data_IF_507194343441
#
_entry.id   IF_507194343441
#
_cell.length_a   1.000
_cell.length_b   1.000
_cell.length_c   1.000
_cell.angle_alpha   90.00
_cell.angle_beta   90.00
_cell.angle_gamma   90.00
#
_symmetry.space_group_name_H-M   'P 1'
#
loop_
_entity.id
_entity.type
_entity.pdbx_description
1 polymer ?
#
# COMPACT_ATOMS: atom_id res chain seq x y z
N UNK A 1 24.68 -21.19 -50.91
CA UNK A 1 24.72 -21.20 -49.32
C UNK A 1 23.53 -21.05 -48.59
N UNK A 2 22.37 -21.23 -47.47
CA UNK A 2 21.93 -20.22 -47.01
C UNK A 2 22.35 -19.37 -46.06
N UNK A 3 22.32 -18.37 -45.52
CA UNK A 3 22.59 -17.36 -44.83
C UNK A 3 21.37 -16.76 -43.83
N UNK A 4 21.17 -17.14 -42.65
CA UNK A 4 20.42 -16.32 -41.41
C UNK A 4 20.08 -14.92 -41.23
N UNK A 5 20.99 -14.46 -42.36
CA UNK A 5 21.17 -12.78 -42.57
C UNK A 5 19.52 -11.89 -43.37
N UNK A 6 18.51 -12.18 -42.82
CA UNK A 6 17.19 -11.22 -42.47
C UNK A 6 17.63 -9.63 -41.88
N UNK A 7 17.03 -8.67 -43.04
CA UNK A 7 17.46 -7.56 -43.26
C UNK A 7 16.64 -6.94 -41.63
N UNK A 8 15.98 -7.38 -40.86
CA UNK A 8 15.80 -7.36 -39.47
C UNK A 8 16.80 -7.66 -38.09
N UNK A 9 17.84 -8.17 -38.18
CA UNK A 9 19.15 -8.77 -37.15
C UNK A 9 18.19 -10.01 -36.19
N UNK A 10 16.76 -10.30 -37.01
CA UNK A 10 16.05 -10.73 -35.14
C UNK A 10 16.58 -12.66 -35.38
N UNK A 11 17.27 -12.90 -36.35
CA UNK A 11 17.54 -14.82 -36.39
C UNK A 11 18.90 -14.45 -36.05
N UNK A 12 18.91 -16.18 -35.44
CA UNK A 12 20.75 -16.55 -35.33
C UNK A 12 20.71 -17.45 -36.28
N UNK A 13 21.75 -18.50 -36.37
CA UNK A 13 22.25 -19.84 -36.37
C UNK A 13 21.66 -20.76 -35.47
N UNK A 14 20.92 -21.45 -35.86
CA UNK A 14 21.08 -22.92 -34.95
C UNK A 14 21.75 -23.67 -35.39
N UNK A 15 21.91 -24.12 -36.37
CA UNK A 15 23.39 -24.84 -37.69
C UNK A 15 23.56 -24.03 -38.45
N UNK A 16 24.74 -24.08 -38.79
CA UNK A 16 25.87 -23.71 -39.54
C UNK A 16 25.71 -24.39 -41.03
N UNK A 17 25.77 -23.47 -42.16
CA UNK A 17 25.78 -24.28 -43.63
C UNK A 17 27.52 -24.89 -43.45
N UNK A 18 26.57 -26.24 -44.26
CA UNK A 18 27.74 -27.26 -44.36
C UNK A 18 27.63 -27.38 -45.69
N UNK A 19 28.56 -28.13 -46.75
CA UNK A 19 28.76 -28.47 -48.26
C UNK A 19 27.71 -29.31 -48.18
N UNK A 20 27.24 -29.97 -46.87
CA UNK A 20 26.13 -30.76 -47.23
C UNK A 20 24.83 -30.80 -46.88
N UNK A 21 24.33 -29.66 -46.65
CA UNK A 21 23.44 -29.27 -45.50
C UNK A 21 23.26 -27.63 -45.47
N UNK A 22 22.02 -26.83 -45.82
CA UNK A 22 22.10 -25.44 -45.50
C UNK A 22 22.05 -25.27 -44.09
N UNK A 23 22.14 -23.71 -43.40
CA UNK A 23 22.22 -23.43 -42.78
C UNK A 23 20.44 -23.54 -41.80
N UNK A 24 20.77 -23.83 -40.86
CA UNK A 24 19.47 -23.75 -40.12
C UNK A 24 19.27 -22.52 -38.81
N UNK A 25 18.13 -21.66 -39.02
CA UNK A 25 17.87 -20.52 -38.76
C UNK A 25 16.86 -20.74 -37.56
N UNK A 26 16.73 -19.86 -36.24
CA UNK A 26 16.14 -19.66 -35.32
C UNK A 26 15.89 -17.85 -34.93
N UNK A 27 14.94 -17.34 -34.04
CA UNK A 27 15.00 -16.27 -33.47
C UNK A 27 16.11 -15.97 -32.40
N UNK A 28 16.25 -14.55 -32.38
CA UNK A 28 17.48 -14.27 -31.03
C UNK A 28 16.54 -14.34 -29.93
N UNK A 29 17.21 -14.23 -28.70
CA UNK A 29 16.34 -14.42 -27.14
C UNK A 29 15.50 -12.91 -27.41
N UNK A 30 14.47 -13.20 -27.16
CA UNK A 30 13.28 -12.30 -26.84
C UNK A 30 12.36 -12.30 -27.97
N UNK A 31 12.25 -13.04 -29.26
CA UNK A 31 11.82 -13.76 -29.69
C UNK A 31 11.36 -15.15 -30.24
N UNK A 32 10.09 -15.74 -31.03
CA UNK A 32 9.85 -17.03 -31.09
C UNK A 32 9.62 -16.81 -32.84
N UNK A 33 9.55 -18.01 -32.82
CA UNK A 33 9.36 -18.68 -34.38
C UNK A 33 7.80 -19.26 -34.79
N UNK A 34 7.96 -17.91 -35.87
CA UNK A 34 6.18 -18.27 -36.49
C UNK A 34 6.41 -18.64 -38.17
N UNK A 35 5.17 -19.07 -38.39
CA UNK A 35 5.57 -19.69 -39.78
C UNK A 35 6.31 -21.05 -40.33
N UNK A 36 6.52 -21.84 -41.32
CA UNK A 36 6.79 -22.77 -41.82
C UNK A 36 8.70 -22.53 -41.74
N UNK A 37 8.95 -23.31 -41.08
CA UNK A 37 10.87 -23.26 -41.14
C UNK A 37 11.27 -22.01 -40.21
N UNK A 38 10.99 -21.03 -39.14
CA UNK A 38 10.76 -20.13 -38.77
C UNK A 38 10.87 -18.95 -39.61
N UNK A 39 10.40 -19.03 -40.90
CA UNK A 39 10.71 -17.85 -41.48
C UNK A 39 9.90 -16.61 -41.20
N UNK A 40 9.21 -15.92 -39.78
CA UNK A 40 9.13 -14.92 -39.63
C UNK A 40 9.51 -14.80 -38.01
N UNK A 41 10.71 -13.77 -36.89
CA UNK A 41 10.41 -13.84 -35.53
C UNK A 41 9.96 -12.71 -35.10
N UNK A 42 8.64 -13.15 -34.21
CA UNK A 42 7.70 -12.47 -33.72
C UNK A 42 8.53 -12.38 -32.16
N UNK A 43 8.15 -10.81 -31.58
CA UNK A 43 8.75 -10.78 -30.26
C UNK A 43 8.08 -11.35 -29.34
N UNK A 44 9.19 -11.76 -28.83
CA UNK A 44 7.92 -12.78 -27.42
C UNK A 44 6.77 -11.46 -26.32
N UNK A 45 5.66 -11.62 -26.34
CA UNK A 45 4.85 -10.81 -25.34
C UNK A 45 4.70 -11.49 -24.09
N UNK A 46 4.33 -10.34 -22.92
CA UNK A 46 4.27 -10.67 -21.42
C UNK A 46 2.93 -11.13 -21.36
N UNK A 47 2.86 -11.21 -20.13
CA UNK A 47 1.41 -11.57 -19.25
C UNK A 47 0.72 -10.38 -19.79
N UNK A 48 -0.58 -11.04 -20.12
CA UNK A 48 -1.33 -9.65 -20.12
C UNK A 48 -1.47 -8.67 -21.61
N UNK A 49 0.19 -9.19 -22.39
CA UNK A 49 -0.49 -8.94 -23.87
C UNK A 49 -0.78 -9.86 -24.81
N UNK A 50 -1.20 -9.25 -26.13
CA UNK A 50 -0.97 -10.80 -27.27
C UNK A 50 -0.20 -10.24 -28.19
N UNK A 51 0.26 -10.99 -29.04
CA UNK A 51 0.84 -10.75 -30.32
C UNK A 51 -0.13 -10.23 -31.48
N UNK A 52 -0.13 -9.02 -31.98
CA UNK A 52 -0.87 -8.99 -32.97
C UNK A 52 0.23 -9.00 -34.14
N UNK A 53 -0.19 -8.41 -35.63
CA UNK A 53 0.37 -8.69 -36.44
C UNK A 53 1.35 -7.39 -36.62
N UNK A 54 1.49 -6.11 -35.69
CA UNK A 54 2.10 -5.15 -35.46
C UNK A 54 2.97 -5.31 -34.33
N UNK A 55 2.89 -6.10 -33.26
CA UNK A 55 3.96 -6.16 -32.25
C UNK A 55 3.02 -7.05 -31.28
N UNK A 56 3.11 -6.90 -29.85
CA UNK A 56 3.21 -6.65 -29.10
C UNK A 56 1.90 -5.39 -28.52
N UNK A 57 0.50 -6.17 -27.81
CA UNK A 57 -0.53 -5.26 -27.87
C UNK A 57 -1.24 -5.53 -26.05
N UNK A 58 -1.43 -4.52 -25.31
CA UNK A 58 -2.17 -5.13 -24.44
C UNK A 58 -3.51 -5.80 -24.36
N UNK A 59 -4.14 -6.73 -24.13
CA UNK A 59 -5.35 -7.29 -24.28
C UNK A 59 -6.44 -6.05 -23.65
N UNK A 60 -7.27 -6.43 -24.56
CA UNK A 60 -8.51 -5.27 -24.49
C UNK A 60 -9.27 -5.53 -23.31
N UNK A 61 -10.30 -4.31 -22.59
CA UNK A 61 -11.14 -4.20 -21.43
C UNK A 61 -11.85 -5.59 -22.02
N UNK A 62 -12.02 -6.43 -21.23
CA UNK A 62 -13.00 -8.17 -21.34
C UNK A 62 -12.25 -8.98 -21.67
N UNK A 63 -11.08 -9.06 -21.52
CA UNK A 63 -10.16 -9.75 -22.23
C UNK A 63 -8.87 -9.78 -20.82
N UNK A 64 -8.32 -11.30 -20.95
CA UNK A 64 -7.22 -11.65 -20.05
C UNK A 64 -6.01 -12.51 -20.86
N UNK A 65 -4.78 -12.15 -20.54
CA UNK A 65 -3.94 -13.71 -20.88
C UNK A 65 -3.27 -13.70 -19.57
N UNK A 66 -3.15 -15.10 -19.08
CA UNK A 66 -2.22 -15.66 -17.79
C UNK A 66 -1.04 -16.19 -18.78
N UNK A 67 -0.37 -16.41 -19.75
CA UNK A 67 0.96 -16.56 -19.83
C UNK A 67 1.37 -16.26 -21.20
N UNK A 68 2.52 -16.30 -21.03
CA UNK A 68 3.94 -15.43 -21.98
C UNK A 68 3.54 -16.13 -23.20
N UNK A 69 3.50 -15.03 -24.13
CA UNK A 69 3.34 -15.52 -25.40
C UNK A 69 2.06 -16.22 -26.09
N UNK A 70 1.08 -16.01 -24.90
CA UNK A 70 -0.41 -16.40 -25.16
C UNK A 70 -1.29 -15.57 -25.56
N UNK A 71 -2.36 -15.60 -26.23
CA UNK A 71 -3.69 -14.80 -26.70
C UNK A 71 -4.54 -14.56 -25.90
N UNK A 72 -5.15 -13.27 -26.14
CA UNK A 72 -6.02 -12.99 -24.99
C UNK A 72 -7.53 -13.18 -24.92
N UNK A 73 -8.00 -13.88 -24.27
CA UNK A 73 -9.04 -14.80 -23.80
C UNK A 73 -10.33 -13.85 -23.08
N UNK A 74 -11.82 -13.93 -23.28
CA UNK A 74 -12.60 -13.72 -22.82
C UNK A 74 -12.55 -13.72 -21.25
N UNK A 75 -12.83 -12.75 -20.61
CA UNK A 75 -13.08 -12.88 -18.99
C UNK A 75 -14.05 -13.79 -18.85
N UNK A 76 -14.38 -14.62 -17.94
CA UNK A 76 -15.40 -15.06 -17.59
C UNK A 76 -16.60 -14.06 -17.04
N UNK A 77 -17.66 -14.92 -17.12
CA UNK A 77 -19.16 -14.05 -17.03
C UNK A 77 -19.60 -14.46 -15.72
N UNK A 78 -19.23 -13.42 -14.26
CA UNK A 78 -19.84 -13.26 -13.39
C UNK A 78 -21.71 -12.70 -13.14
N UNK A 79 -22.44 -12.59 -12.47
CA UNK A 79 -23.41 -11.85 -12.59
C UNK A 79 -22.78 -11.05 -11.54
N UNK A 80 -23.13 -9.52 -11.50
CA UNK A 80 -22.09 -8.24 -10.85
C UNK A 80 -22.01 -8.66 -9.26
N UNK A 81 -22.87 -8.96 -8.73
CA UNK A 81 -22.93 -9.22 -7.63
C UNK A 81 -22.38 -9.87 -6.74
N UNK A 82 -21.55 -11.13 -7.63
CA UNK A 82 -21.14 -12.11 -7.41
C UNK A 82 -19.54 -12.12 -8.10
N UNK A 83 -19.09 -10.82 -7.82
CA UNK A 83 -17.86 -10.57 -8.78
C UNK A 83 -16.85 -10.46 -7.29
N UNK A 84 -16.03 -11.94 -7.00
CA UNK A 84 -15.32 -11.67 -6.08
C UNK A 84 -13.60 -10.22 -6.24
N UNK A 85 -12.83 -10.73 -7.73
CA UNK A 85 -11.80 -10.41 -8.20
C UNK A 85 -12.58 -10.03 -9.45
N UNK A 86 -12.07 -8.61 -9.57
CA UNK A 86 -11.96 -7.70 -11.12
C UNK A 86 -11.23 -8.61 -12.03
N UNK A 87 -11.71 -8.71 -13.28
CA UNK A 87 -10.62 -9.50 -14.38
C UNK A 87 -9.70 -8.49 -14.46
N UNK A 88 -8.17 -8.24 -14.97
CA UNK A 88 -7.57 -7.49 -15.81
C UNK A 88 -6.86 -7.94 -17.13
N UNK A 89 -6.42 -7.43 -17.85
CA UNK A 89 -5.04 -7.80 -18.81
C UNK A 89 -4.77 -8.75 -18.55
N UNK A 90 -4.33 -9.56 -17.24
CA UNK A 90 -3.33 -10.33 -16.58
C UNK A 90 -4.21 -11.52 -16.13
N UNK A 91 -5.15 -11.62 -15.81
CA UNK A 91 -6.25 -12.55 -14.44
C UNK A 91 -7.40 -12.47 -15.32
N UNK A 92 -8.12 -13.41 -15.04
CA UNK A 92 -9.60 -13.68 -15.48
C UNK A 92 -10.44 -13.00 -14.23
N UNK A 93 -11.44 -12.90 -14.18
CA UNK A 93 -12.11 -12.28 -13.05
C UNK A 93 -12.98 -13.88 -12.57
N UNK A 94 -12.58 -13.57 -10.99
CA UNK A 94 -12.47 -14.60 -10.08
C UNK A 94 -14.54 -14.13 -9.63
N UNK A 95 -15.43 -15.17 -9.84
CA UNK A 95 -16.61 -15.18 -9.82
C UNK A 95 -16.69 -15.93 -7.75
N UNK A 96 -17.71 -15.52 -7.61
CA UNK A 96 -18.21 -16.12 -6.17
C UNK A 96 -18.96 -17.49 -6.53
N UNK A 97 -17.95 -18.78 -6.37
CA UNK A 97 -18.92 -20.14 -6.31
C UNK A 97 -20.43 -19.81 -5.09
N UNK A 98 -21.60 -19.75 -5.77
CA UNK A 98 -22.36 -20.27 -4.55
C UNK A 98 -22.39 -21.61 -4.75
N UNK A 99 -21.73 -22.52 -3.81
CA UNK A 99 -22.36 -24.13 -4.07
C UNK A 99 -23.98 -23.99 -3.65
N UNK A 100 -24.36 -23.97 -4.76
CA UNK A 100 -26.12 -24.48 -4.69
C UNK A 100 -26.06 -25.32 -6.34
N UNK A 101 -25.53 -26.39 -6.46
CA UNK A 101 -26.84 -27.50 -7.39
C UNK A 101 -26.20 -28.80 -6.90
N UNK A 102 -26.99 -30.01 -7.02
CA UNK A 102 -26.24 -31.62 -6.88
C UNK A 102 -25.91 -31.78 -8.01
N UNK A 103 -25.00 -33.13 -8.13
CA UNK A 103 -24.84 -33.74 -8.81
C UNK A 103 -25.22 -33.97 -10.26
N UNK A 104 -24.57 -33.90 -11.02
CA UNK A 104 -24.33 -34.55 -12.73
C UNK A 104 -22.31 -34.80 -12.62
N UNK A 105 -22.11 -35.70 -11.94
CA UNK A 105 -21.22 -36.50 -12.43
C UNK A 105 -21.68 -36.73 -13.96
N UNK A 106 -20.76 -36.55 -15.12
CA UNK A 106 -20.73 -36.81 -16.53
C UNK A 106 -19.01 -37.77 -16.35
N UNK A 107 -19.58 -38.78 -15.61
CA UNK A 107 -18.26 -39.83 -16.53
C UNK A 107 -17.40 -39.73 -17.35
N UNK A 108 -16.31 -39.28 -17.40
CA UNK A 108 -15.16 -40.24 -18.51
C UNK A 108 -14.04 -40.55 -17.74
N UNK A 109 -13.87 -41.38 -16.90
CA UNK A 109 -12.86 -42.03 -16.08
C UNK A 109 -12.07 -43.20 -17.11
N UNK A 110 -11.58 -43.05 -18.08
CA UNK A 110 -10.74 -44.65 -18.07
C UNK A 110 -10.26 -45.20 -17.50
N UNK A 111 -10.46 -46.62 -17.30
CA UNK A 111 -10.38 -47.77 -16.68
C UNK A 111 -8.83 -47.65 -16.15
N UNK A 112 -8.43 -48.55 -14.73
CA UNK A 112 -7.34 -48.72 -14.63
C UNK A 112 -6.93 -48.96 -13.02
N UNK A 113 -7.47 -50.16 -12.97
CA UNK A 113 -7.87 -50.90 -11.01
C UNK A 113 -6.60 -50.37 -10.00
N UNK A 114 -6.90 -50.84 -8.97
CA UNK A 114 -6.55 -50.96 -7.13
C UNK A 114 -5.52 -49.69 -6.89
N UNK A 115 -6.35 -49.28 -5.96
CA UNK A 115 -6.64 -49.89 -4.14
C UNK A 115 -7.36 -48.51 -3.84
N UNK A 116 -7.95 -49.61 -2.33
CA UNK A 116 -8.90 -48.80 -1.77
C UNK A 116 -8.47 -47.86 -0.12
N UNK A 117 -8.25 -46.41 0.16
CA UNK A 117 -8.28 -46.02 1.05
C UNK A 117 -8.82 -44.40 1.62
N UNK A 118 -9.82 -44.48 1.91
CA UNK A 118 -10.55 -43.36 2.46
C UNK A 118 -10.39 -42.94 3.66
N UNK A 119 -9.95 -41.37 3.18
CA UNK A 119 -9.61 -40.69 4.59
C UNK A 119 -10.15 -39.69 4.24
N UNK A 120 -11.65 -39.79 5.16
CA UNK A 120 -12.33 -38.27 4.68
C UNK A 120 -11.24 -37.28 6.05
N UNK A 121 -10.63 -36.25 4.96
CA UNK A 121 -9.60 -35.68 6.11
C UNK A 121 -10.82 -34.55 5.76
N UNK A 122 -11.57 -33.78 6.99
CA UNK A 122 -12.09 -32.33 6.63
C UNK A 122 -11.05 -31.37 6.37
N UNK A 123 -10.86 -30.50 4.78
CA UNK A 123 -10.55 -29.35 4.78
C UNK A 123 -10.32 -28.32 5.78
N UNK A 124 -10.03 -28.23 6.43
CA UNK A 124 -10.10 -27.20 7.21
C UNK A 124 -9.01 -26.68 6.81
N UNK A 125 -9.30 -25.29 6.12
CA UNK A 125 -7.89 -24.30 5.55
C UNK A 125 -6.77 -23.53 6.49
N UNK A 126 -6.08 -24.29 6.88
CA UNK A 126 -4.87 -24.25 7.73
C UNK A 126 -4.67 -22.86 7.66
N UNK A 127 -4.66 -22.21 6.41
CA UNK A 127 -3.63 -20.88 6.53
C UNK A 127 -4.84 -19.69 7.01
N UNK A 128 -6.35 -19.99 7.21
CA UNK A 128 -7.40 -18.94 7.56
C UNK A 128 -7.00 -19.30 9.32
N UNK A 129 -7.03 -20.20 9.81
CA UNK A 129 -6.74 -20.58 11.08
C UNK A 129 -5.38 -19.67 11.57
N UNK A 130 -3.92 -20.10 10.54
CA UNK A 130 -2.55 -19.67 10.94
C UNK A 130 -3.09 -17.89 10.94
N UNK A 131 -3.45 -17.12 9.99
CA UNK A 131 -4.11 -15.77 10.28
C UNK A 131 -5.10 -14.90 11.50
N UNK A 132 -5.82 -15.95 11.55
CA UNK A 132 -6.95 -15.79 12.62
C UNK A 132 -6.19 -15.89 14.36
N UNK A 133 -5.50 -17.06 14.07
CA UNK A 133 -4.80 -17.20 15.80
C UNK A 133 -3.36 -16.27 15.81
N UNK A 134 -2.80 -15.68 14.83
CA UNK A 134 -1.37 -14.51 14.58
C UNK A 134 -2.39 -13.19 14.90
N UNK A 135 -3.21 -13.13 14.57
CA UNK A 135 -3.96 -11.85 15.01
C UNK A 135 -4.15 -11.60 16.27
N UNK A 136 -4.53 -13.03 16.59
CA UNK A 136 -5.27 -13.16 18.10
C UNK A 136 -3.97 -13.04 19.42
N UNK A 137 -2.77 -13.48 18.68
CA UNK A 137 -1.47 -13.49 19.92
C UNK A 137 -1.48 -12.21 19.56
N UNK A 138 -1.04 -11.58 18.09
CA UNK A 138 -0.46 -9.76 17.70
C UNK A 138 -1.76 -9.25 18.78
N UNK A 139 -2.95 -9.25 18.58
CA UNK A 139 -3.80 -8.25 19.68
C UNK A 139 -3.48 -8.28 21.23
N UNK A 140 -3.49 -9.43 21.89
CA UNK A 140 -3.15 -10.14 22.89
C UNK A 140 -1.69 -9.30 23.74
N UNK A 141 -0.39 -9.55 22.73
CA UNK A 141 0.69 -8.91 22.95
C UNK A 141 0.45 -7.42 22.79
N UNK A 142 0.07 -7.02 21.78
CA UNK A 142 -0.70 -5.16 21.72
C UNK A 142 -1.74 -5.05 23.36
N UNK A 143 -2.46 -5.45 23.50
CA UNK A 143 -3.14 -5.25 24.69
C UNK A 143 -2.49 -5.55 26.32
N UNK A 144 -1.24 -6.17 26.23
CA UNK A 144 -0.28 -6.77 27.28
C UNK A 144 0.62 -5.79 27.31
N UNK A 145 1.64 -5.49 26.53
CA UNK A 145 2.49 -4.62 26.57
C UNK A 145 2.26 -3.16 25.97
N UNK A 146 1.59 -2.87 25.39
CA UNK A 146 1.44 -1.28 24.46
C UNK A 146 0.04 -0.38 25.10
N UNK A 147 -0.53 -1.07 26.25
CA UNK A 147 -1.38 -0.84 26.76
C UNK A 147 -0.95 0.21 28.21
N UNK A 148 -0.08 -0.81 28.80
CA UNK A 148 0.10 -0.48 30.45
C UNK A 148 1.54 0.54 29.50
N UNK A 149 1.89 0.38 28.80
CA UNK A 149 3.60 1.32 28.05
C UNK A 149 2.90 2.81 28.13
N UNK A 150 1.12 2.53 27.50
CA UNK A 150 0.65 4.35 27.25
C UNK A 150 0.21 4.50 28.24
N UNK A 151 -0.52 4.17 29.25
CA UNK A 151 -1.10 4.06 30.77
C UNK A 151 0.24 4.92 31.48
N UNK A 152 1.24 3.64 31.46
CA UNK A 152 2.74 4.45 32.60
C UNK A 152 3.27 5.74 31.46
N UNK A 153 3.38 5.56 29.94
CA UNK A 153 3.76 6.92 29.68
C UNK A 153 3.07 8.33 29.61
N UNK A 154 1.39 8.46 29.53
CA UNK A 154 0.55 8.94 30.02
C UNK A 154 0.81 9.39 31.96
N UNK A 155 0.76 8.38 32.65
CA UNK A 155 0.95 8.78 34.04
C UNK A 155 2.57 9.58 34.07
N UNK A 156 3.17 9.03 33.03
CA UNK A 156 5.09 10.06 33.71
C UNK A 156 4.99 10.90 33.03
N UNK A 157 4.38 11.53 31.31
CA UNK A 157 3.93 12.45 31.18
C UNK A 157 2.95 13.36 31.94
N UNK A 158 2.40 12.94 32.61
CA UNK A 158 1.37 13.63 33.85
C UNK A 158 2.39 14.10 34.92
N UNK A 159 3.10 13.44 35.42
CA UNK A 159 4.24 13.76 36.26
C UNK A 159 4.99 14.14 36.31
N UNK A 160 5.41 14.19 34.91
CA UNK A 160 7.05 15.46 34.01
C UNK A 160 6.42 16.74 33.76
N UNK A 161 5.34 16.59 33.67
CA UNK A 161 4.32 17.89 33.08
C UNK A 161 4.32 18.47 34.60
N UNK A 162 3.34 17.73 35.64
CA UNK A 162 3.60 18.14 37.16
C UNK A 162 4.80 18.82 37.54
N UNK A 163 5.69 17.96 37.42
CA UNK A 163 6.94 18.23 37.85
C UNK A 163 7.73 19.60 37.03
N UNK A 164 7.23 19.74 35.92
CA UNK A 164 7.94 21.29 35.30
C UNK A 164 6.93 22.27 35.90
N UNK A 165 5.69 22.15 35.92
CA UNK A 165 4.98 23.12 36.09
C UNK A 165 5.05 23.42 37.48
N UNK A 166 5.43 22.60 38.57
CA UNK A 166 5.70 22.80 40.08
C UNK A 166 7.16 23.75 40.02
N UNK A 167 8.19 23.63 39.13
CA UNK A 167 9.50 23.84 38.78
C UNK A 167 8.95 25.65 38.45
N UNK A 168 8.24 25.68 37.41
CA UNK A 168 7.84 27.13 36.88
C UNK A 168 7.07 27.57 38.18
N UNK A 169 5.95 27.25 38.74
CA UNK A 169 4.98 27.95 39.86
C UNK A 169 6.37 28.00 41.16
N UNK A 170 7.18 27.53 41.48
CA UNK A 170 8.37 27.72 42.65
C UNK A 170 9.16 28.81 41.80
N UNK A 171 9.49 28.84 40.28
CA UNK A 171 10.21 29.87 39.90
C UNK A 171 9.54 31.53 40.02
N UNK A 172 8.34 31.16 39.34
CA UNK A 172 7.32 32.54 39.61
C UNK A 172 7.37 32.83 40.78
N UNK A 173 7.01 32.12 41.92
CA UNK A 173 6.80 32.91 42.87
C UNK A 173 8.01 33.41 43.44
N UNK A 174 9.22 32.58 43.08
CA UNK A 174 10.96 33.15 43.44
C UNK A 174 11.23 34.36 42.89
N UNK A 175 10.51 34.76 41.74
CA UNK A 175 10.92 36.08 41.14
C UNK A 175 9.55 37.31 41.63
N UNK A 176 8.81 36.83 42.36
CA UNK A 176 7.85 38.09 42.72
C UNK A 176 8.54 38.10 43.88
N UNK A 177 9.08 37.42 44.95
CA UNK A 177 9.62 37.91 46.17
C UNK A 177 11.08 38.55 45.86
N UNK A 178 11.98 39.31 44.97
CA UNK A 178 13.31 39.28 45.11
C UNK A 178 13.03 40.99 44.89
N UNK A 179 12.21 41.68 44.29
CA UNK A 179 12.42 43.23 44.26
C UNK A 179 11.26 44.00 45.36
N UNK A 180 11.45 43.50 46.78
CA UNK A 180 10.89 44.72 47.70
C UNK A 180 11.52 44.65 48.89
N UNK A 181 12.52 44.82 48.86
CA UNK A 181 13.69 45.02 49.64
C UNK A 181 14.64 46.51 49.45
N UNK A 182 14.14 47.31 49.19
CA UNK A 182 14.97 48.80 49.49
C UNK A 182 14.70 49.59 50.58
N UNK A 183 15.15 49.58 51.53
CA UNK A 183 14.94 50.23 53.16
C UNK A 183 15.28 51.60 52.56
N UNK A 184 14.22 52.60 53.74
CA UNK A 184 14.97 53.53 54.02
C UNK A 184 14.14 54.93 55.26
N UNK A 185 13.96 54.29 56.06
CA UNK A 185 13.52 54.91 57.36
C UNK A 185 12.24 55.90 57.39
N UNK A 186 11.48 55.95 58.20
CA UNK A 186 10.52 56.88 58.79
C UNK A 186 11.50 58.06 59.89
N UNK A 187 10.95 59.03 60.31
CA UNK A 187 10.14 59.67 61.26
C UNK A 187 8.83 60.28 60.91
N UNK A 188 8.18 60.15 62.00
CA UNK A 188 6.86 61.71 62.62
C UNK A 188 7.43 62.90 62.46
N UNK A 189 6.97 63.73 62.25
CA UNK A 189 5.96 64.46 62.90
C UNK A 189 5.15 66.20 62.21
N UNK A 190 4.29 66.59 62.79
CA UNK A 190 4.28 68.57 62.81
C UNK A 190 3.15 68.57 61.44
N UNK A 191 1.75 69.50 62.15
CA UNK A 191 0.82 70.00 61.59
C UNK A 191 1.02 71.38 60.94
N UNK A 192 -0.15 71.64 59.88
CA UNK A 192 -0.09 73.17 59.87
C UNK A 192 -0.61 73.05 58.95
N UNK A 193 -1.73 72.90 58.41
CA UNK A 193 -3.07 74.73 58.54
C UNK A 193 -3.18 75.23 57.25
N UNK A 194 -4.31 75.54 56.88
CA UNK A 194 -4.77 76.00 55.28
C UNK A 194 -3.73 76.81 54.53
N UNK A 195 -4.40 76.75 53.41
CA UNK A 195 -4.83 77.90 52.57
C UNK A 195 -5.25 77.62 51.28
N UNK A 196 -6.30 78.00 50.75
CA UNK A 196 -7.24 78.52 49.61
C UNK A 196 -6.29 79.86 49.11
N UNK A 197 -5.84 79.60 47.39
CA UNK A 197 -6.36 81.04 46.33
C UNK A 197 -6.27 80.27 45.49
N UNK A 198 -7.24 80.61 44.60
CA UNK A 198 -7.27 80.42 43.10
C UNK A 198 -6.58 80.86 41.77
N UNK A 199 -7.34 80.33 40.70
CA UNK A 199 -7.44 81.28 39.75
C UNK A 199 -7.97 80.24 38.66
N UNK A 200 -9.13 80.44 38.37
CA UNK A 200 -9.46 81.48 37.21
C UNK A 200 -8.69 81.43 35.75
N UNK A 201 -9.02 80.71 34.63
CA UNK A 201 -9.65 81.14 33.53
C UNK A 201 -9.99 80.07 32.44
N UNK A 202 -10.96 79.03 32.25
CA UNK A 202 -11.79 80.31 31.25
C UNK A 202 -11.32 79.55 29.82
N UNK A 203 -12.45 79.33 28.98
CA UNK A 203 -12.91 79.34 28.02
C UNK A 203 -12.82 78.26 26.31
N UNK A 204 -13.55 77.52 26.12
CA UNK A 204 -13.90 76.79 24.51
C UNK A 204 -13.34 76.08 23.89
N UNK A 205 -14.12 75.07 23.65
CA UNK A 205 -14.62 74.93 22.54
C UNK A 205 -13.97 75.40 21.00
N UNK A 206 -14.62 74.43 20.00
CA UNK A 206 -14.29 72.82 19.46
C UNK A 206 -14.08 72.75 17.76
N UNK A 207 -14.28 71.56 17.02
CA UNK A 207 -14.67 71.44 16.02
C UNK A 207 -13.63 70.94 14.95
N UNK A 208 -14.02 70.01 14.37
CA UNK A 208 -13.94 69.52 12.92
C UNK A 208 -12.48 69.31 12.12
N UNK A 209 -11.81 68.03 12.15
CA UNK A 209 -12.51 67.92 10.70
C UNK A 209 -12.09 66.11 10.53
#
# INVERSE_FOLDING_TARGET
RGSCFHLSGRFRYLRECSPKSDAECTCRDGYHCSGDGCSRCHRNCGVGEENTGSGCQACRFGTFNDQPNGSCKNWTKCSATQVLEPGTTAKDVVCRHTSDSPALATTLATTSPAFPFSVTVPGKNLQMDIIRISLAVTGLLCILFLLPLCICFSIWQKKKLHAVFKKMHTTLEQSIQEDDACSCRFPEEEQGEYQDCGKSTEFRDPLVN
#
